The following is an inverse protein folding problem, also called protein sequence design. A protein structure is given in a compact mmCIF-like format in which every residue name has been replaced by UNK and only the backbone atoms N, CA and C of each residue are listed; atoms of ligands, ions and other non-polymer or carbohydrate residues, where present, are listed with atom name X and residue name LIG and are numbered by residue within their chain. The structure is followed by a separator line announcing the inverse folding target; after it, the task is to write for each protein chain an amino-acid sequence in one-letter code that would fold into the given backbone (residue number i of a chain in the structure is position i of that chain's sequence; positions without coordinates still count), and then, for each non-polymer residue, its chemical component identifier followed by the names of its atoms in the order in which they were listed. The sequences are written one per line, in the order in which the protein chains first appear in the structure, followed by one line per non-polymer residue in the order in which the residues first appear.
data_IF_026808724439
#
_entry.id   IF_026808724439
#
_cell.length_a   1.000
_cell.length_b   1.000
_cell.length_c   1.000
_cell.angle_alpha   90.00
_cell.angle_beta   90.00
_cell.angle_gamma   90.00
#
_symmetry.space_group_name_H-M   'P 1'
#
loop_
_entity.id
_entity.type
_entity.pdbx_description
1 polymer ?
#
# COMPACT_ATOMS: atom_id res chain seq x y z
N UNK A 1 -11.78 -12.47 38.43
CA UNK A 1 -10.57 -12.89 38.47
C UNK A 1 -9.54 -11.97 38.93
N UNK A 2 -8.31 -12.59 39.33
CA UNK A 2 -7.10 -12.11 39.49
C UNK A 2 -6.85 -11.44 38.52
N UNK A 3 -5.94 -10.77 37.74
CA UNK A 3 -5.00 -9.85 36.82
C UNK A 3 -3.61 -10.74 37.13
N UNK A 4 -3.09 -11.62 36.78
CA UNK A 4 -2.12 -11.94 36.93
C UNK A 4 -0.70 -10.75 36.36
N UNK A 5 0.35 -10.22 37.16
CA UNK A 5 0.79 -9.68 36.53
C UNK A 5 2.30 -10.20 35.95
N UNK A 6 2.49 -10.45 34.69
CA UNK A 6 3.84 -10.68 34.07
C UNK A 6 4.82 -10.12 34.27
N UNK A 7 5.79 -10.76 35.38
CA UNK A 7 7.19 -10.61 35.78
C UNK A 7 7.97 -10.23 34.58
N UNK A 8 8.42 -9.27 33.84
CA UNK A 8 9.42 -9.13 32.97
C UNK A 8 10.68 -9.36 33.77
N UNK A 9 11.53 -11.00 33.63
CA UNK A 9 12.57 -11.01 34.21
C UNK A 9 14.27 -10.27 33.61
N UNK A 10 14.17 -9.03 33.68
CA UNK A 10 14.99 -7.66 32.87
C UNK A 10 16.50 -8.40 33.75
N UNK A 11 17.98 -8.73 33.15
CA UNK A 11 18.77 -8.80 33.88
C UNK A 11 19.69 -7.79 34.25
N UNK A 12 20.33 -7.76 35.46
CA UNK A 12 21.24 -6.16 35.76
C UNK A 12 21.85 -5.83 34.32
N UNK A 13 22.39 -6.69 33.63
CA UNK A 13 22.85 -5.80 32.51
C UNK A 13 22.14 -5.27 31.59
N UNK A 14 20.69 -5.42 31.05
CA UNK A 14 19.55 -5.02 30.37
C UNK A 14 19.37 -3.89 31.11
N UNK A 15 18.90 -3.95 32.34
CA UNK A 15 18.61 -3.08 32.72
C UNK A 15 19.45 -1.24 32.78
N UNK A 16 21.08 -1.52 32.89
CA UNK A 16 21.99 -0.61 32.75
C UNK A 16 22.27 -0.25 31.36
N UNK A 17 21.95 -0.86 30.43
CA UNK A 17 21.54 -0.59 28.60
C UNK A 17 20.53 0.47 28.12
N UNK A 18 19.05 0.10 28.94
CA UNK A 18 17.95 0.87 28.63
C UNK A 18 18.35 2.09 29.08
N UNK A 19 18.52 2.22 30.48
CA UNK A 19 18.77 3.57 31.28
C UNK A 19 20.08 4.67 30.84
N UNK A 20 21.03 3.71 29.98
CA UNK A 20 22.13 4.99 28.97
C UNK A 20 21.36 5.30 28.02
N UNK A 21 20.58 4.51 27.43
CA UNK A 21 19.56 4.26 26.27
C UNK A 21 18.26 5.83 26.33
N UNK A 22 17.90 5.79 27.43
CA UNK A 22 16.82 6.94 28.06
C UNK A 22 17.69 8.31 28.21
N UNK A 23 18.84 8.07 29.12
CA UNK A 23 19.95 9.20 29.10
C UNK A 23 20.28 10.25 28.00
N UNK A 24 20.81 9.47 26.74
CA UNK A 24 20.90 9.88 25.86
C UNK A 24 19.55 10.54 24.79
N UNK A 25 19.11 10.07 24.80
CA UNK A 25 17.52 10.31 24.06
C UNK A 25 17.14 11.71 25.18
N UNK A 26 17.60 11.90 26.00
CA UNK A 26 17.51 13.34 26.71
C UNK A 26 17.49 14.52 26.48
N UNK A 27 19.05 14.41 26.11
CA UNK A 27 20.14 15.90 25.25
C UNK A 27 19.36 16.29 23.96
N UNK A 28 19.09 15.26 23.39
CA UNK A 28 19.03 15.91 21.18
C UNK A 28 17.79 16.52 21.45
N UNK A 29 16.58 16.36 22.04
CA UNK A 29 15.34 17.14 21.89
C UNK A 29 15.10 18.78 22.36
N UNK A 30 16.38 18.75 23.01
CA UNK A 30 16.42 20.05 23.65
C UNK A 30 17.04 20.93 22.59
N UNK A 31 17.61 20.70 21.46
CA UNK A 31 17.89 21.42 20.79
C UNK A 31 17.43 21.89 19.58
N UNK A 32 16.19 21.19 19.25
CA UNK A 32 15.72 21.52 17.93
C UNK A 32 14.43 22.69 18.14
N UNK A 33 13.68 23.01 19.24
CA UNK A 33 13.03 24.04 19.50
C UNK A 33 13.29 25.49 19.85
N UNK A 34 14.11 25.92 19.13
CA UNK A 34 14.91 27.16 19.56
C UNK A 34 15.12 28.31 17.77
N UNK A 35 14.04 27.96 17.03
CA UNK A 35 14.14 28.87 15.93
C UNK A 35 12.88 29.57 15.94
N UNK A 36 13.42 31.06 15.28
CA UNK A 36 12.18 32.21 15.54
C UNK A 36 11.45 32.24 14.23
N UNK A 37 10.18 33.74 14.33
CA UNK A 37 9.03 33.15 13.34
C UNK A 37 9.12 34.81 12.60
N UNK A 38 9.02 34.60 11.40
CA UNK A 38 8.51 35.75 10.65
C UNK A 38 7.26 35.74 9.85
N UNK A 39 6.60 37.02 9.53
CA UNK A 39 5.25 37.43 8.27
C UNK A 39 5.97 37.36 6.76
N UNK A 40 4.90 37.62 5.79
CA UNK A 40 3.57 37.93 5.59
C UNK A 40 3.49 37.43 3.73
N UNK A 41 2.20 37.92 3.56
CA UNK A 41 0.81 38.55 3.66
C UNK A 41 -0.23 37.94 2.58
N UNK A 42 -1.55 38.61 2.69
CA UNK A 42 -2.48 38.68 1.50
C UNK A 42 -2.12 38.85 0.20
N UNK A 43 -3.60 38.15 -0.64
CA UNK A 43 -4.26 38.92 -1.74
C UNK A 43 -5.30 38.39 -2.23
N UNK A 44 -6.33 39.19 -2.24
CA UNK A 44 -7.42 38.85 -2.96
C UNK A 44 -7.94 39.43 -4.38
N UNK A 45 -8.66 39.13 -4.96
CA UNK A 45 -9.10 38.92 -6.32
C UNK A 45 -10.53 38.01 -6.92
N UNK A 46 -11.38 38.43 -7.16
CA UNK A 46 -12.77 38.41 -7.53
C UNK A 46 -12.26 38.59 -9.36
N UNK A 47 -13.26 37.32 -9.36
CA UNK A 47 -13.40 37.25 -11.48
C UNK A 47 -14.50 36.15 -11.65
N UNK A 48 -15.56 36.81 -12.97
CA UNK A 48 -16.80 36.08 -13.44
C UNK A 48 -16.50 35.08 -14.35
N UNK A 49 -17.16 34.42 -15.09
CA UNK A 49 -17.57 33.69 -16.31
C UNK A 49 -17.92 34.77 -17.55
N UNK A 50 -17.34 34.54 -18.40
CA UNK A 50 -18.39 34.20 -19.72
C UNK A 50 -17.95 32.71 -20.59
N UNK A 51 -18.55 32.07 -21.42
CA UNK A 51 -17.97 31.57 -22.37
C UNK A 51 -18.41 32.38 -23.80
N UNK A 52 -17.65 31.48 -25.19
CA UNK A 52 -18.10 32.34 -25.97
C UNK A 52 -16.90 31.89 -27.12
N UNK A 53 -17.42 30.40 -27.82
CA UNK A 53 -17.78 30.15 -29.23
C UNK A 53 -16.97 30.26 -30.25
N UNK A 54 -16.12 29.56 -30.58
CA UNK A 54 -15.46 29.56 -32.00
C UNK A 54 -15.15 28.19 -32.66
N UNK A 55 -16.30 28.03 -33.76
CA UNK A 55 -15.58 26.56 -34.58
C UNK A 55 -15.29 27.52 -35.81
N UNK A 56 -14.14 27.01 -36.19
CA UNK A 56 -13.42 26.78 -37.50
C UNK A 56 -13.13 25.37 -38.31
N UNK A 57 -13.73 24.65 -39.42
CA UNK A 57 -13.25 24.23 -40.26
C UNK A 57 -11.87 24.22 -40.99
N UNK A 58 -11.57 23.68 -41.61
CA UNK A 58 -10.18 23.67 -41.98
C UNK A 58 -9.59 21.90 -42.95
N UNK A 59 -10.74 21.72 -43.68
CA UNK A 59 -10.50 20.82 -44.69
C UNK A 59 -9.18 21.01 -45.35
N UNK A 60 -8.26 19.99 -45.13
CA UNK A 60 -7.08 19.95 -46.29
C UNK A 60 -6.45 18.14 -46.50
N UNK A 61 -6.83 17.74 -47.34
CA UNK A 61 -6.12 17.04 -48.28
C UNK A 61 -5.50 15.91 -48.02
N UNK A 62 -5.34 14.72 -48.00
CA UNK A 62 -4.36 14.28 -48.88
C UNK A 62 -3.31 12.94 -49.14
N UNK A 63 -4.02 11.84 -48.52
CA UNK A 63 -3.40 10.28 -48.76
C UNK A 63 -2.29 10.09 -48.72
N UNK A 64 -1.82 8.60 -48.34
CA UNK A 64 -1.04 7.56 -48.23
C UNK A 64 0.60 8.00 -47.58
N UNK A 65 0.81 7.44 -46.74
CA UNK A 65 2.27 6.82 -46.17
C UNK A 65 1.55 5.80 -45.49
N UNK A 66 2.50 4.73 -45.01
CA UNK A 66 2.57 2.97 -44.14
C UNK A 66 3.38 3.14 -43.15
N UNK A 67 2.71 2.13 -42.33
CA UNK A 67 3.31 1.22 -41.29
C UNK A 67 3.30 1.95 -40.09
N UNK A 68 3.40 1.21 -38.65
CA UNK A 68 3.55 1.38 -37.21
C UNK A 68 2.49 1.79 -36.66
N UNK A 69 1.98 1.00 -35.57
CA UNK A 69 1.62 1.42 -34.32
C UNK A 69 2.51 1.70 -33.41
N UNK A 70 2.48 2.75 -33.03
CA UNK A 70 3.58 3.28 -31.98
C UNK A 70 2.62 3.87 -30.52
N UNK A 71 2.73 3.04 -29.43
CA UNK A 71 1.49 2.98 -28.59
C UNK A 71 1.49 4.24 -27.24
N UNK A 72 0.05 4.80 -27.32
CA UNK A 72 -0.14 6.14 -25.92
C UNK A 72 0.63 6.03 -24.71
N UNK A 73 2.10 6.22 -24.67
CA UNK A 73 2.73 6.37 -23.92
C UNK A 73 2.29 8.09 -23.36
N UNK A 74 1.24 8.25 -22.58
CA UNK A 74 1.40 9.72 -21.88
C UNK A 74 1.26 9.74 -20.60
N UNK A 75 0.93 8.60 -19.93
CA UNK A 75 0.80 8.68 -18.23
C UNK A 75 1.63 8.29 -17.97
N UNK A 76 2.62 9.50 -17.60
CA UNK A 76 3.63 9.38 -16.89
C UNK A 76 3.67 10.24 -15.49
N UNK A 77 2.65 9.10 -14.73
CA UNK A 77 2.22 9.72 -13.11
C UNK A 77 3.83 10.24 -12.25
N UNK A 78 3.82 11.28 -11.56
CA UNK A 78 4.31 11.73 -11.05
C UNK A 78 4.77 11.71 -9.12
N UNK A 79 4.19 10.31 -8.70
CA UNK A 79 4.40 10.36 -7.70
C UNK A 79 6.17 9.85 -7.05
N UNK A 80 6.33 10.81 -6.49
CA UNK A 80 7.34 11.13 -5.80
C UNK A 80 8.15 10.40 -4.70
N UNK A 81 7.83 9.27 -4.27
CA UNK A 81 8.19 8.33 -3.04
C UNK A 81 9.10 7.59 -3.55
N UNK A 82 9.89 7.53 -2.64
CA UNK A 82 11.61 6.79 -2.00
C UNK A 82 11.82 5.72 -3.11
N UNK A 83 12.78 6.59 -4.13
CA UNK A 83 13.35 5.82 -5.56
C UNK A 83 13.95 4.32 -5.55
N UNK A 84 12.83 3.71 -5.32
CA UNK A 84 12.67 1.94 -5.42
C UNK A 84 13.68 1.57 -6.63
N UNK A 85 14.75 1.63 -7.09
CA UNK A 85 15.66 1.30 -8.22
C UNK A 85 14.79 0.34 -8.81
N UNK A 86 14.30 0.18 -10.65
CA UNK A 86 13.47 -0.31 -11.10
C UNK A 86 14.63 -1.69 -11.58
N UNK A 87 14.33 -3.43 -11.19
CA UNK A 87 15.65 -4.06 -11.17
C UNK A 87 14.95 -4.37 -12.83
N UNK A 88 15.91 -5.43 -13.21
CA UNK A 88 16.52 -6.02 -14.61
C UNK A 88 14.94 -6.41 -15.34
N UNK A 89 13.82 -6.65 -14.56
CA UNK A 89 12.47 -7.66 -15.14
C UNK A 89 11.38 -6.13 -14.28
N UNK A 90 11.84 -5.08 -14.02
CA UNK A 90 10.80 -4.10 -13.84
C UNK A 90 9.72 -4.24 -12.63
N UNK A 91 10.70 -4.89 -11.83
CA UNK A 91 9.44 -4.62 -10.05
C UNK A 91 10.18 -3.75 -9.27
N UNK A 92 10.46 -3.99 -8.24
CA UNK A 92 10.89 -3.01 -7.12
C UNK A 92 12.42 -3.51 -6.74
N UNK A 93 13.33 -3.29 -6.74
CA UNK A 93 14.37 -4.00 -6.38
C UNK A 93 15.40 -3.42 -4.94
N UNK A 94 15.51 -4.04 -4.35
CA UNK A 94 15.94 -3.62 -3.12
C UNK A 94 17.27 -4.36 -2.90
N UNK A 95 18.14 -3.59 -1.95
CA UNK A 95 19.49 -4.35 -1.77
C UNK A 95 20.15 -4.01 -0.19
N UNK A 96 20.54 -5.08 0.46
CA UNK A 96 20.98 -5.00 2.14
C UNK A 96 22.11 -5.68 1.88
N UNK A 97 23.84 -4.54 2.09
CA UNK A 97 24.68 -5.23 2.03
C UNK A 97 25.36 -5.92 0.43
N UNK A 98 25.20 -6.98 0.62
CA UNK A 98 25.70 -8.23 -0.45
C UNK A 98 24.50 -8.50 -0.92
N UNK A 99 23.43 -8.78 -0.48
CA UNK A 99 21.80 -9.83 -1.08
C UNK A 99 21.31 -8.15 -1.77
N UNK A 100 20.49 -8.84 -2.40
CA UNK A 100 19.53 -8.21 -3.37
C UNK A 100 18.39 -9.02 -3.63
N UNK A 101 17.33 -8.52 -3.83
CA UNK A 101 15.70 -9.09 -4.28
C UNK A 101 14.92 -7.84 -5.13
N UNK A 102 14.53 -8.20 -5.96
CA UNK A 102 13.41 -7.55 -7.08
C UNK A 102 12.46 -8.70 -6.47
N UNK A 103 11.28 -7.69 -6.39
CA UNK A 103 9.93 -8.13 -6.42
C UNK A 103 8.80 -7.39 -7.15
N UNK A 104 8.11 -7.78 -8.02
CA UNK A 104 6.86 -7.58 -8.89
C UNK A 104 5.45 -8.30 -8.65
N UNK A 105 4.31 -7.49 -8.65
CA UNK A 105 3.19 -8.42 -8.51
C UNK A 105 2.80 -8.26 -10.20
N UNK A 106 2.88 -9.50 -10.69
CA UNK A 106 2.60 -10.28 -12.18
C UNK A 106 1.02 -10.84 -12.26
N UNK A 107 0.66 -10.39 -13.21
CA UNK A 107 -1.07 -10.50 -13.10
C UNK A 107 -1.35 -11.53 -14.51
N UNK A 108 -0.22 -12.38 -14.72
CA UNK A 108 -0.02 -13.18 -15.58
C UNK A 108 -1.57 -14.26 -15.75
N UNK A 109 -2.47 -14.15 -16.58
CA UNK A 109 -3.32 -14.51 -16.59
C UNK A 109 -4.90 -13.93 -15.81
N UNK A 110 -4.91 -13.04 -15.30
CA UNK A 110 -5.68 -12.32 -14.58
C UNK A 110 -5.95 -13.04 -13.01
N UNK A 111 -4.57 -13.43 -12.60
CA UNK A 111 -3.88 -13.83 -11.22
C UNK A 111 -3.16 -13.30 -10.75
N UNK A 112 -3.16 -11.54 -10.12
CA UNK A 112 -2.20 -11.18 -9.80
C UNK A 112 -1.76 -12.08 -8.52
N UNK A 113 -0.08 -12.35 -9.18
CA UNK A 113 1.28 -13.04 -7.92
C UNK A 113 2.43 -12.23 -8.02
N UNK A 114 2.88 -12.57 -6.55
CA UNK A 114 3.60 -11.82 -6.53
C UNK A 114 5.61 -12.90 -7.13
N UNK A 115 5.87 -12.20 -7.86
CA UNK A 115 7.01 -12.76 -8.29
C UNK A 115 8.59 -12.13 -7.86
N UNK A 116 9.12 -12.90 -7.08
CA UNK A 116 10.41 -12.49 -6.70
C UNK A 116 11.34 -13.02 -7.64
N UNK A 117 12.62 -12.09 -7.42
CA UNK A 117 13.96 -12.56 -7.94
C UNK A 117 15.14 -12.07 -7.15
N UNK A 118 16.07 -12.90 -6.73
CA UNK A 118 17.39 -13.08 -5.67
C UNK A 118 18.58 -12.46 -6.37
N UNK A 119 19.39 -11.60 -5.19
CA UNK A 119 20.63 -11.64 -6.12
C UNK A 119 21.58 -11.62 -5.05
N UNK A 120 22.95 -11.68 -5.47
CA UNK A 120 23.83 -11.75 -4.99
C UNK A 120 25.64 -10.49 -5.74
N UNK A 121 25.22 -9.69 -4.98
CA UNK A 121 26.59 -8.75 -5.59
C UNK A 121 26.03 -8.52 -7.34
N UNK A 122 25.19 -8.11 -7.47
CA UNK A 122 24.15 -7.55 -8.15
C UNK A 122 23.95 -8.75 -8.98
N UNK A 123 24.72 -10.10 -8.89
CA UNK A 123 23.77 -11.25 -9.88
C UNK A 123 22.97 -12.34 -9.91
N UNK A 124 22.47 -12.37 -10.41
CA UNK A 124 21.05 -13.15 -10.45
C UNK A 124 21.63 -14.82 -9.35
N UNK A 125 20.89 -15.10 -8.39
CA UNK A 125 20.89 -16.58 -7.52
C UNK A 125 19.78 -17.27 -7.53
N UNK A 126 20.13 -18.46 -7.70
CA UNK A 126 19.21 -19.60 -7.96
C UNK A 126 18.16 -18.71 -6.85
N UNK A 127 16.65 -19.53 -7.05
CA UNK A 127 15.50 -19.32 -7.13
C UNK A 127 15.13 -20.12 -5.80
N UNK A 128 16.37 -20.94 -5.48
CA UNK A 128 16.46 -21.76 -4.08
C UNK A 128 17.62 -21.35 -3.41
N UNK A 129 18.25 -20.24 -3.49
CA UNK A 129 19.39 -19.63 -2.71
C UNK A 129 18.67 -19.29 -0.79
N UNK A 130 17.49 -18.87 -0.98
CA UNK A 130 17.13 -18.37 0.22
C UNK A 130 15.82 -18.84 0.11
N UNK A 131 15.00 -19.29 1.45
CA UNK A 131 13.45 -19.28 1.93
C UNK A 131 12.60 -18.19 2.07
N UNK A 132 11.85 -17.68 1.00
CA UNK A 132 11.14 -16.25 1.08
C UNK A 132 10.02 -16.48 1.36
N UNK A 133 9.01 -15.90 2.05
CA UNK A 133 7.92 -15.75 2.65
C UNK A 133 7.58 -14.11 2.64
N UNK A 134 6.11 -13.94 2.59
CA UNK A 134 5.87 -12.89 2.38
C UNK A 134 4.78 -12.32 3.34
N UNK A 135 3.96 -11.30 3.79
CA UNK A 135 2.72 -10.95 4.37
C UNK A 135 2.37 -9.54 3.68
N UNK A 136 0.91 -9.90 3.10
CA UNK A 136 0.42 -8.61 3.11
C UNK A 136 -0.47 -8.10 3.53
N UNK A 137 -0.69 -6.98 4.17
CA UNK A 137 -1.33 -6.25 5.33
C UNK A 137 -2.21 -4.83 4.49
N UNK A 138 -3.63 -5.23 4.24
CA UNK A 138 -4.58 -4.37 3.70
C UNK A 138 -4.96 -3.39 4.62
N UNK A 139 -5.58 -2.11 3.86
CA UNK A 139 -5.79 -0.84 4.45
C UNK A 139 -7.06 -1.34 5.48
N UNK A 140 -8.12 -2.52 5.71
CA UNK A 140 -8.94 -3.10 6.41
C UNK A 140 -8.12 -3.62 7.93
N UNK A 141 -6.78 -3.85 7.91
CA UNK A 141 -6.01 -4.17 9.43
C UNK A 141 -5.62 -6.39 8.39
N UNK A 142 -6.66 -6.64 7.71
CA UNK A 142 -6.67 -8.14 7.04
C UNK A 142 -5.09 -8.79 6.91
N UNK A 143 -4.70 -9.43 7.49
CA UNK A 143 -3.11 -10.36 6.96
C UNK A 143 -3.25 -11.49 6.00
N UNK A 144 -2.73 -11.55 4.76
CA UNK A 144 -2.60 -12.84 3.88
C UNK A 144 -1.25 -12.95 3.96
N UNK A 145 -0.75 -13.95 4.07
CA UNK A 145 0.51 -14.89 4.51
C UNK A 145 0.68 -15.60 3.00
N UNK A 146 1.95 -15.15 1.81
CA UNK A 146 2.54 -15.27 0.59
C UNK A 146 3.75 -16.59 0.97
N UNK A 147 3.19 -17.95 0.43
CA UNK A 147 4.19 -19.06 0.28
C UNK A 147 4.91 -18.44 -1.18
N UNK A 148 6.11 -19.10 -1.52
CA UNK A 148 6.73 -19.15 -3.02
C UNK A 148 7.45 -20.13 -3.12
N UNK A 149 6.97 -20.93 -4.17
CA UNK A 149 7.68 -22.03 -5.19
C UNK A 149 8.45 -21.61 -6.75
N UNK A 150 9.67 -22.19 -7.00
CA UNK A 150 10.81 -21.68 -7.90
C UNK A 150 9.60 -21.90 -8.79
N UNK A 151 10.10 -20.81 -9.92
CA UNK A 151 9.55 -20.82 -11.30
C UNK A 151 10.81 -20.18 -12.04
N UNK A 152 11.51 -20.90 -12.47
CA UNK A 152 12.63 -20.51 -13.48
C UNK A 152 13.84 -20.36 -12.92
N UNK A 153 14.32 -19.09 -13.11
CA UNK A 153 15.06 -18.15 -12.41
C UNK A 153 14.20 -17.46 -11.24
N UNK A 154 13.07 -17.40 -10.91
CA UNK A 154 12.47 -16.73 -10.46
C UNK A 154 11.68 -17.51 -9.18
N UNK A 155 10.75 -16.68 -8.01
CA UNK A 155 10.02 -18.02 -7.02
C UNK A 155 8.51 -16.61 -6.85
N UNK A 156 7.51 -17.89 -7.23
CA UNK A 156 6.35 -17.15 -7.20
C UNK A 156 5.38 -17.44 -6.32
N UNK A 157 4.61 -17.10 -6.04
CA UNK A 157 3.28 -16.65 -4.59
C UNK A 157 2.48 -17.92 -5.44
N UNK A 158 2.52 -19.15 -4.43
CA UNK A 158 1.39 -19.92 -4.39
C UNK A 158 -0.07 -19.12 -4.15
N UNK A 159 -0.10 -18.32 -3.22
CA UNK A 159 -1.50 -17.75 -3.25
C UNK A 159 -1.80 -16.56 -3.79
N UNK A 160 -2.95 -16.10 -4.76
CA UNK A 160 -2.91 -14.82 -5.24
C UNK A 160 -3.00 -13.77 -4.69
N UNK A 161 -3.02 -12.56 -4.62
CA UNK A 161 -2.90 -11.58 -4.44
C UNK A 161 -4.28 -10.12 -4.77
N UNK A 162 -5.60 -10.69 -4.72
CA UNK A 162 -6.54 -10.31 -5.45
C UNK A 162 -6.53 -8.98 -4.74
N UNK A 163 -7.34 -7.93 -5.71
CA UNK A 163 -7.30 -6.54 -5.46
C UNK A 163 -8.34 -6.00 -4.26
N UNK A 164 -8.29 -4.88 -3.86
CA UNK A 164 -7.67 -3.61 -4.64
C UNK A 164 -6.13 -3.57 -4.25
N UNK A 165 -5.05 -3.63 -4.72
CA UNK A 165 -3.87 -3.58 -4.45
C UNK A 165 -3.13 -1.95 -3.24
N UNK A 166 -4.23 -2.02 -2.74
CA UNK A 166 -3.85 -0.94 -1.82
C UNK A 166 -3.26 -1.46 -0.54
N UNK A 167 -2.20 -1.92 -0.21
CA UNK A 167 -1.47 -2.39 0.81
C UNK A 167 -0.31 -2.69 1.18
N UNK A 168 0.23 -2.55 2.41
CA UNK A 168 1.86 -3.09 2.78
C UNK A 168 2.18 -4.46 2.64
N UNK A 169 3.21 -4.76 1.51
CA UNK A 169 3.92 -6.04 1.76
C UNK A 169 5.39 -5.93 2.20
N UNK A 170 5.51 -7.13 3.47
CA UNK A 170 6.71 -7.39 3.94
C UNK A 170 6.87 -8.45 3.69
N UNK A 171 8.29 -8.68 2.90
CA UNK A 171 9.32 -9.76 2.69
C UNK A 171 10.14 -10.57 3.62
N UNK A 172 10.44 -11.37 3.83
CA UNK A 172 11.40 -11.92 4.51
C UNK A 172 11.89 -13.21 3.70
N UNK A 173 13.66 -12.65 3.53
CA UNK A 173 14.43 -13.78 2.56
C UNK A 173 15.45 -14.62 3.92
N UNK A 174 14.98 -15.51 3.89
CA UNK A 174 15.92 -16.65 5.04
C UNK A 174 17.15 -17.12 3.90
N UNK A 175 18.24 -16.41 4.28
CA UNK A 175 19.50 -17.28 3.26
C UNK A 175 19.86 -18.07 4.51
N UNK A 176 21.34 -18.90 3.63
CA UNK A 176 21.74 -19.95 4.70
C UNK A 176 22.65 -19.01 5.75
N UNK A 177 22.75 -17.52 5.53
CA UNK A 177 23.64 -16.49 6.34
C UNK A 177 22.87 -15.98 7.61
N UNK A 178 21.64 -15.17 6.82
CA UNK A 178 21.16 -14.28 7.86
C UNK A 178 19.82 -14.01 6.97
N UNK A 179 18.42 -13.84 7.85
CA UNK A 179 17.09 -13.15 7.45
C UNK A 179 17.42 -12.07 6.77
N UNK A 180 17.18 -11.87 5.77
CA UNK A 180 17.40 -10.08 5.36
C UNK A 180 15.25 -9.95 5.16
N UNK A 181 14.90 -8.57 5.53
CA UNK A 181 13.48 -7.98 5.61
C UNK A 181 13.42 -6.69 4.43
N UNK A 182 12.40 -7.10 3.68
CA UNK A 182 12.12 -5.99 2.70
C UNK A 182 10.94 -5.32 3.30
N UNK A 183 10.62 -4.18 2.97
CA UNK A 183 8.84 -3.59 3.28
C UNK A 183 8.85 -2.56 1.88
N UNK A 184 7.62 -2.83 1.25
CA UNK A 184 7.25 -1.74 0.20
C UNK A 184 5.41 -1.82 0.56
N UNK A 185 4.38 -0.40 0.22
CA UNK A 185 3.67 0.05 -0.22
C UNK A 185 3.36 -0.13 -1.86
N UNK A 186 1.88 -0.74 -2.01
CA UNK A 186 1.56 -0.60 -3.23
C UNK A 186 -0.19 0.41 -3.17
N UNK A 187 -0.01 1.31 -3.50
CA UNK A 187 -1.25 2.26 -2.73
C UNK A 187 -2.01 2.12 -4.21
N UNK A 188 -2.60 1.79 -5.03
CA UNK A 188 -3.33 1.39 -6.36
C UNK A 188 -4.83 1.90 -6.00
N UNK A 189 -5.16 2.91 -6.42
CA UNK A 189 -6.46 3.73 -6.23
C UNK A 189 -6.95 4.14 -5.03
N UNK A 190 -5.63 4.27 -4.55
CA UNK A 190 -5.40 5.65 -3.35
C UNK A 190 -6.10 7.11 -3.89
N UNK A 191 -6.35 7.65 -2.74
CA UNK A 191 -6.45 9.73 -3.39
C UNK A 191 -6.34 10.07 -2.27
N UNK A 192 -4.97 11.25 -2.16
CA UNK A 192 -4.71 11.71 -0.81
C UNK A 192 -5.54 12.81 -1.14
N UNK A 193 -6.05 13.09 0.52
CA UNK A 193 -6.67 14.36 0.71
C UNK A 193 -5.75 15.28 1.77
N UNK A 194 -5.82 16.55 1.03
CA UNK A 194 -4.98 17.52 2.25
C UNK A 194 -5.89 18.00 3.08
N UNK A 195 -5.53 18.58 4.82
CA UNK A 195 -6.34 19.03 5.76
C UNK A 195 -7.79 20.06 5.08
N UNK A 196 -7.01 20.99 4.12
CA UNK A 196 -8.13 21.67 3.79
C UNK A 196 -9.27 20.90 3.07
N UNK A 197 -8.94 20.08 2.28
CA UNK A 197 -10.18 19.37 1.91
C UNK A 197 -10.67 18.23 2.78
N UNK A 198 -10.11 17.73 3.40
CA UNK A 198 -10.79 17.19 4.53
C UNK A 198 -11.70 18.13 5.55
N UNK A 199 -11.77 19.09 5.63
CA UNK A 199 -12.21 19.84 6.54
C UNK A 199 -12.99 20.39 5.34
N UNK A 200 -12.85 20.71 4.72
CA UNK A 200 -13.81 21.34 3.47
C UNK A 200 -15.28 20.78 3.40
N UNK A 201 -15.08 19.57 2.66
CA UNK A 201 -15.90 18.66 2.59
C UNK A 201 -16.73 17.86 3.93
N UNK A 202 -15.87 18.08 5.36
CA UNK A 202 -16.29 17.74 6.70
C UNK A 202 -15.90 16.54 6.60
N UNK A 203 -15.43 15.76 6.02
CA UNK A 203 -14.65 14.43 6.50
C UNK A 203 -14.09 14.39 7.98
N UNK A 204 -15.04 13.24 8.44
CA UNK A 204 -14.37 12.72 9.85
C UNK A 204 -14.74 10.82 10.33
N UNK A 205 -14.17 10.89 11.40
CA UNK A 205 -14.39 9.41 11.85
C UNK A 205 -15.23 9.71 12.91
N UNK A 206 -16.72 8.94 13.17
CA UNK A 206 -17.10 8.54 14.40
C UNK A 206 -17.10 7.48 15.21
N UNK A 207 -17.29 7.24 16.49
CA UNK A 207 -16.45 6.13 17.24
C UNK A 207 -18.26 5.36 16.99
N UNK A 208 -18.19 4.15 16.63
CA UNK A 208 -19.44 2.95 16.51
C UNK A 208 -19.65 3.40 18.22
N UNK A 209 -21.27 2.91 18.10
CA UNK A 209 -21.84 3.29 19.36
C UNK A 209 -22.96 1.39 19.20
N UNK A 210 -23.66 1.75 20.40
CA UNK A 210 -24.92 0.72 20.51
C UNK A 210 -26.34 1.04 20.27
N UNK A 211 -26.44 0.91 19.09
CA UNK A 211 -27.88 1.48 18.40
C UNK A 211 -28.92 -0.10 18.24
N UNK A 212 -30.23 0.38 18.19
CA UNK A 212 -30.86 -0.58 17.59
C UNK A 212 -31.77 -0.25 16.44
N UNK A 213 -30.83 -1.46 15.38
CA UNK A 213 -31.06 -1.27 14.36
C UNK A 213 -32.29 -2.37 13.75
N UNK A 214 -33.45 -1.44 13.09
CA UNK A 214 -34.64 -1.96 12.65
C UNK A 214 -34.99 -2.70 11.19
N UNK A 215 -34.34 -3.98 11.55
CA UNK A 215 -34.71 -5.05 10.06
C UNK A 215 -36.11 -5.37 10.18
N UNK A 216 -36.77 -4.61 9.80
CA UNK A 216 -38.57 -5.08 9.60
C UNK A 216 -39.17 -4.84 8.26
N UNK A 217 -39.23 -6.06 7.52
CA UNK A 217 -39.04 -6.48 6.19
C UNK A 217 -40.86 -6.22 6.14
N UNK A 218 -41.55 -5.78 5.48
CA UNK A 218 -42.79 -5.48 5.45
C UNK A 218 -43.45 -6.16 3.90
N UNK A 219 -43.96 -7.47 4.57
CA UNK A 219 -44.06 -8.34 3.08
C UNK A 219 -45.51 -8.40 2.82
N UNK A 220 -46.16 -7.60 1.82
CA UNK A 220 -47.69 -7.81 1.23
C UNK A 220 -47.82 -9.57 1.00
N UNK A 221 -48.95 -9.95 1.66
CA UNK A 221 -49.54 -11.47 2.17
C UNK A 221 -51.05 -11.23 3.07
N UNK A 222 -51.59 -12.51 2.40
CA UNK A 222 -53.02 -12.66 3.09
C UNK A 222 -53.21 -13.86 4.30
N UNK A 223 -53.28 -14.10 5.34
CA UNK A 223 -53.43 -14.70 6.63
C UNK A 223 -54.64 -15.67 5.79
N UNK A 224 -54.18 -17.13 5.32
CA UNK A 224 -55.21 -18.06 5.51
C UNK A 224 -55.10 -19.52 6.59
N UNK A 225 -56.55 -19.60 6.64
CA UNK A 225 -56.89 -20.97 7.49
C UNK A 225 -55.79 -22.20 7.25
N UNK A 226 -55.28 -22.69 8.44
CA UNK A 226 -54.77 -24.26 7.81
C UNK A 226 -56.01 -25.63 7.57
N UNK A 227 -56.38 -25.83 6.94
CA UNK A 227 -57.21 -26.65 6.83
C UNK A 227 -56.53 -28.22 7.26
N UNK A 228 -55.68 -28.25 6.91
CA UNK A 228 -54.86 -29.72 7.69
C UNK A 228 -55.09 -29.85 9.33
N UNK A 229 -55.38 -28.61 9.77
CA UNK A 229 -55.96 -28.50 11.70
C UNK A 229 -57.26 -28.29 11.87
N UNK A 230 -57.87 -27.95 10.88
CA UNK A 230 -59.74 -29.07 11.30
C UNK A 230 -60.36 -30.00 11.04
N UNK A 231 -60.38 -30.59 12.44
CA UNK A 231 -60.86 -32.05 12.89
C UNK A 231 -62.67 -32.11 12.96
#
# INVERSE_FOLDING_TARGET
MKPETNKLNVSKKQWFAIAVIAAVGIGLGSAILGGKTDKSAEGEGHGSHVEAKAHSDGEHHGKTGADSHEDDKGHADGEHHEESSKGPHGGKLFKEGDFGLEALLAEDGGEPRLRIWLYEKEKALASSAAKVSATVTRLTGEKQALNFTPDKDSLLSREIVPEPHAFEISIVAQTANAPFTFSFSQEEGKVELSDAQIKAASIGIDTAGAASIKSALQLPGEIRLNEDRTS
#
